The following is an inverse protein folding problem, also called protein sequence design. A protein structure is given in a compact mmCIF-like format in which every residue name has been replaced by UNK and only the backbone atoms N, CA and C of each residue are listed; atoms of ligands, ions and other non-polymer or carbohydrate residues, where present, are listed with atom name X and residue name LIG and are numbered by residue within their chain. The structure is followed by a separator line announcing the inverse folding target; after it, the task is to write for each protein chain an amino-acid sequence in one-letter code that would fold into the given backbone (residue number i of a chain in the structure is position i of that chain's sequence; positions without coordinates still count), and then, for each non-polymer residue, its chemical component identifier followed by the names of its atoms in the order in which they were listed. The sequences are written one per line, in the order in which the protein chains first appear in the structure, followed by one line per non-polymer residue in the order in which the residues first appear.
data_IF_318640639854
#
_entry.id   IF_318640639854
#
_cell.length_a   1.000
_cell.length_b   1.000
_cell.length_c   1.000
_cell.angle_alpha   90.00
_cell.angle_beta   90.00
_cell.angle_gamma   90.00
#
_symmetry.space_group_name_H-M   'P 1'
#
loop_
_entity.id
_entity.type
_entity.pdbx_description
1 polymer ?
#
# COMPACT_ATOMS: atom_id res chain seq x y z
N UNK A 1 -29.82 28.57 -13.84
CA UNK A 1 -29.81 28.76 -12.04
C UNK A 1 -29.58 26.89 -11.92
N UNK A 2 -28.16 26.77 -11.62
CA UNK A 2 -27.47 25.61 -11.42
C UNK A 2 -27.27 25.19 -10.38
N UNK A 3 -28.12 24.13 -9.53
CA UNK A 3 -28.24 23.58 -8.16
C UNK A 3 -27.01 23.06 -8.03
N UNK A 4 -25.66 23.88 -6.81
CA UNK A 4 -24.54 23.00 -6.78
C UNK A 4 -24.83 21.41 -6.21
N UNK A 5 -24.84 20.50 -6.76
CA UNK A 5 -24.99 19.35 -5.79
C UNK A 5 -23.73 19.22 -4.64
N UNK A 6 -23.95 19.06 -3.61
CA UNK A 6 -23.27 18.83 -2.41
C UNK A 6 -22.53 17.49 -2.19
N UNK A 7 -21.35 17.58 -2.75
CA UNK A 7 -20.83 15.97 -2.73
C UNK A 7 -20.37 15.32 -1.41
N UNK A 8 -20.55 13.59 -0.81
CA UNK A 8 -20.59 12.82 0.53
C UNK A 8 -19.24 13.28 0.38
N UNK A 9 -18.30 13.67 -0.03
CA UNK A 9 -16.51 13.42 0.02
C UNK A 9 -16.46 15.25 0.46
N UNK A 10 -17.07 16.00 0.82
CA UNK A 10 -17.05 17.57 0.99
C UNK A 10 -17.24 17.33 2.58
N UNK A 11 -17.53 16.33 3.20
CA UNK A 11 -18.38 16.28 4.33
C UNK A 11 -17.11 15.46 5.78
N UNK A 12 -16.08 14.66 5.17
CA UNK A 12 -15.13 14.11 6.24
C UNK A 12 -14.47 14.99 6.87
N UNK A 13 -14.35 15.28 8.50
CA UNK A 13 -14.00 15.88 9.50
C UNK A 13 -12.57 16.11 8.76
N UNK A 14 -11.62 16.94 8.97
CA UNK A 14 -10.05 16.77 8.89
C UNK A 14 -9.69 16.03 10.36
N UNK A 15 -8.61 15.54 10.14
CA UNK A 15 -8.03 14.60 11.33
C UNK A 15 -8.06 15.06 12.10
N UNK A 16 -8.64 15.14 13.43
CA UNK A 16 -7.72 16.12 14.45
C UNK A 16 -6.59 16.46 14.43
N UNK A 17 -5.49 17.37 15.08
CA UNK A 17 -4.06 17.32 15.07
C UNK A 17 -3.81 16.49 15.98
N UNK A 18 -3.12 15.12 15.26
CA UNK A 18 -2.53 14.19 16.35
C UNK A 18 -1.12 14.93 17.20
N UNK A 19 -1.84 14.64 18.51
CA UNK A 19 -0.60 15.15 19.69
C UNK A 19 0.51 14.67 19.39
N UNK A 20 1.63 15.87 19.06
CA UNK A 20 2.65 15.73 18.49
C UNK A 20 4.04 14.66 18.40
N UNK A 21 3.58 13.76 19.93
CA UNK A 21 4.26 12.48 20.46
C UNK A 21 3.46 11.24 20.82
N UNK A 22 2.37 11.48 20.42
CA UNK A 22 1.28 10.12 20.44
C UNK A 22 1.12 9.30 19.17
N UNK A 23 1.41 7.83 18.85
CA UNK A 23 1.12 7.32 17.60
C UNK A 23 0.06 7.11 17.78
N UNK A 24 -0.37 7.14 16.16
CA UNK A 24 -1.62 7.27 15.98
C UNK A 24 -2.21 5.57 15.87
N UNK A 25 -3.34 5.25 15.28
CA UNK A 25 -3.40 3.92 15.45
C UNK A 25 -2.89 3.45 14.20
N UNK A 26 -2.89 4.31 12.97
CA UNK A 26 -2.05 4.34 11.79
C UNK A 26 -0.79 4.06 11.38
N UNK A 27 -0.11 4.76 12.49
CA UNK A 27 0.81 4.43 13.27
C UNK A 27 1.79 3.28 13.28
N UNK A 28 0.82 2.58 14.23
CA UNK A 28 0.74 1.40 14.84
C UNK A 28 0.84 0.12 13.71
N UNK A 29 -0.30 0.43 12.92
CA UNK A 29 -0.40 -0.79 12.32
C UNK A 29 0.71 -0.38 10.72
N UNK A 30 1.17 0.60 9.99
CA UNK A 30 2.42 0.70 9.78
C UNK A 30 3.87 0.23 10.24
N UNK A 31 3.87 0.49 11.51
CA UNK A 31 4.93 -0.41 12.04
C UNK A 31 5.13 -1.92 12.04
N UNK A 32 3.50 -2.48 12.71
CA UNK A 32 3.79 -3.72 12.88
C UNK A 32 3.74 -4.23 11.56
N UNK A 33 3.63 -3.95 10.22
CA UNK A 33 3.11 -4.11 9.23
C UNK A 33 4.52 -4.44 8.69
N UNK A 34 5.24 -3.59 9.06
CA UNK A 34 6.40 -3.29 8.48
C UNK A 34 7.48 -4.12 8.98
N UNK A 35 7.66 -4.46 10.50
CA UNK A 35 7.56 -5.86 11.22
C UNK A 35 7.25 -6.99 10.71
N UNK A 36 6.62 -7.53 10.37
CA UNK A 36 5.85 -8.44 9.86
C UNK A 36 6.58 -8.53 8.03
N UNK A 37 6.47 -7.41 7.17
CA UNK A 37 7.50 -7.93 6.21
C UNK A 37 9.10 -8.10 6.50
N UNK A 38 9.71 -7.31 7.68
CA UNK A 38 10.92 -7.49 7.94
C UNK A 38 11.09 -9.11 8.42
N UNK A 39 10.45 -9.39 9.03
CA UNK A 39 10.84 -11.05 9.36
C UNK A 39 10.58 -11.89 8.61
N UNK A 40 9.57 -11.97 7.62
CA UNK A 40 9.52 -12.70 6.65
C UNK A 40 10.78 -12.69 5.97
N UNK A 41 11.45 -11.61 5.71
CA UNK A 41 12.98 -11.52 4.56
C UNK A 41 13.41 -12.23 5.65
N UNK A 42 13.44 -12.11 6.93
CA UNK A 42 15.14 -12.48 7.97
C UNK A 42 14.96 -14.45 7.57
N UNK A 43 13.64 -14.94 8.27
CA UNK A 43 13.34 -16.42 8.07
C UNK A 43 13.06 -17.39 6.47
N UNK A 44 12.89 -16.39 5.35
CA UNK A 44 12.86 -17.15 4.55
C UNK A 44 13.39 -16.77 3.10
N UNK A 45 13.95 -17.89 2.70
CA UNK A 45 15.31 -17.83 1.15
C UNK A 45 14.31 -17.38 0.29
N UNK A 46 13.46 -17.52 -0.12
CA UNK A 46 12.41 -16.85 -1.25
C UNK A 46 11.34 -16.38 -1.31
N UNK A 47 11.15 -15.27 -0.19
CA UNK A 47 9.92 -14.96 -0.17
C UNK A 47 9.82 -14.29 -1.87
N UNK A 48 8.17 -13.87 -1.77
CA UNK A 48 7.52 -13.21 -2.94
C UNK A 48 6.37 -12.49 -2.70
N UNK A 49 5.96 -11.31 -3.28
CA UNK A 49 4.97 -10.22 -2.78
C UNK A 49 3.99 -10.23 -3.63
N UNK A 50 3.40 -11.09 -3.41
CA UNK A 50 1.88 -11.69 -4.54
C UNK A 50 1.01 -10.21 -5.10
N UNK A 51 1.43 -9.31 -6.23
CA UNK A 51 0.69 -8.14 -6.58
C UNK A 51 -0.69 -8.39 -7.38
N UNK A 52 -1.96 -8.27 -6.98
CA UNK A 52 -3.03 -7.76 -7.98
C UNK A 52 -3.42 -6.46 -8.84
N UNK A 53 -2.48 -5.66 -8.56
CA UNK A 53 -2.86 -4.29 -8.91
C UNK A 53 -3.96 -3.29 -8.30
N UNK A 54 -4.59 -4.15 -7.57
CA UNK A 54 -5.83 -3.58 -6.54
C UNK A 54 -4.94 -2.81 -5.38
N UNK A 55 -5.45 -1.85 -4.40
CA UNK A 55 -5.45 -1.52 -3.66
C UNK A 55 -4.48 -1.82 -2.39
N UNK A 56 -5.13 -2.98 -2.46
CA UNK A 56 -4.14 -3.52 -0.66
C UNK A 56 -2.70 -3.90 -1.49
N UNK A 57 -2.76 -4.71 -2.21
CA UNK A 57 -1.15 -5.57 -3.07
C UNK A 57 -0.44 -3.86 -3.12
N UNK A 58 -0.67 -3.02 -3.15
CA UNK A 58 -0.35 -1.26 -4.12
C UNK A 58 0.35 -0.80 -2.06
N UNK A 59 -0.73 -0.86 -1.52
CA UNK A 59 -0.39 -0.41 -0.12
C UNK A 59 0.46 -1.35 0.17
N UNK A 60 0.48 -2.68 0.40
CA UNK A 60 1.48 -3.87 0.89
C UNK A 60 3.08 -3.73 0.11
N UNK A 61 2.75 -3.63 -0.92
CA UNK A 61 4.19 -2.87 -1.63
C UNK A 61 5.03 -1.53 -1.28
N UNK A 62 3.65 -0.44 -1.09
CA UNK A 62 4.50 0.50 -0.79
C UNK A 62 5.15 0.34 1.30
N UNK A 63 4.52 -0.49 1.94
CA UNK A 63 5.05 -0.58 3.05
C UNK A 63 6.42 -1.39 2.80
N UNK A 64 6.69 -2.04 1.80
CA UNK A 64 7.21 -2.77 2.09
C UNK A 64 8.86 -2.15 1.34
N UNK A 65 8.68 -1.54 0.57
CA UNK A 65 9.59 -0.06 0.14
C UNK A 65 9.85 0.92 1.55
N UNK A 66 9.04 0.89 2.15
CA UNK A 66 8.84 1.36 3.44
C UNK A 66 10.18 0.67 4.54
N UNK A 67 9.94 -0.76 4.50
CA UNK A 67 10.66 -1.74 5.19
C UNK A 67 12.09 -1.38 4.79
N UNK A 68 12.21 -1.15 3.88
CA UNK A 68 14.10 -1.78 3.24
C UNK A 68 14.73 -0.11 2.36
N UNK A 69 13.66 1.16 2.93
CA UNK A 69 14.07 2.12 2.62
C UNK A 69 16.00 2.28 3.18
N UNK A 70 16.70 2.83 2.67
CA UNK A 70 16.61 3.66 1.42
C UNK A 70 17.28 2.04 0.53
N UNK A 71 17.21 1.25 0.95
CA UNK A 71 17.67 -0.36 0.09
C UNK A 71 16.34 -0.26 -0.93
N UNK A 72 16.33 -1.04 -1.68
CA UNK A 72 15.57 -1.90 -2.28
C UNK A 72 15.24 -3.10 -1.69
N UNK A 73 13.79 -3.56 -2.57
CA UNK A 73 12.93 -4.69 -1.73
C UNK A 73 14.04 -5.87 -2.29
N UNK A 74 14.02 -7.09 -1.26
CA UNK A 74 15.26 -7.73 -1.44
C UNK A 74 14.71 -9.18 -1.94
N UNK A 75 13.17 -8.63 -2.52
CA UNK A 75 12.70 -10.27 -3.09
C UNK A 75 11.69 -9.65 -4.23
N UNK A 76 11.53 -10.43 -5.50
CA UNK A 76 10.81 -10.29 -6.38
C UNK A 76 9.10 -9.80 -5.93
N UNK A 77 8.64 -9.39 -7.09
CA UNK A 77 7.33 -9.44 -7.10
C UNK A 77 6.14 -10.34 -8.19
N UNK A 78 5.40 -10.86 -7.83
CA UNK A 78 5.07 -11.73 -8.79
C UNK A 78 2.93 -11.18 -9.20
N UNK A 79 2.38 -10.87 -10.23
CA UNK A 79 1.46 -11.34 -10.73
C UNK A 79 0.87 -11.99 -11.45
N UNK A 80 -0.13 -12.95 -11.01
CA UNK A 80 -1.35 -13.61 -11.72
C UNK A 80 -2.14 -13.07 -12.52
N UNK A 81 -1.56 -13.11 -13.73
CA UNK A 81 -2.40 -13.22 -14.93
C UNK A 81 -3.39 -14.16 -15.14
N UNK A 82 -5.07 -13.87 -15.29
CA UNK A 82 -5.99 -14.53 -15.80
C UNK A 82 -6.67 -14.34 -16.95
N UNK A 83 -6.09 -13.74 -17.36
CA UNK A 83 -6.28 -13.14 -18.66
C UNK A 83 -7.69 -12.18 -18.82
N UNK A 84 -8.19 -11.67 -17.47
CA UNK A 84 -9.49 -11.25 -17.45
C UNK A 84 -9.55 -9.91 -16.44
N UNK A 85 -7.97 -9.09 -16.43
CA UNK A 85 -7.40 -7.59 -16.02
C UNK A 85 -7.95 -6.96 -16.80
N UNK A 86 -8.53 -5.85 -16.18
CA UNK A 86 -8.63 -4.75 -16.50
C UNK A 86 -7.55 -3.74 -16.95
N UNK A 87 -7.43 -3.42 -18.51
CA UNK A 87 -6.14 -2.85 -18.86
C UNK A 87 -5.52 -1.64 -18.36
N UNK A 88 -6.20 -0.84 -17.60
CA UNK A 88 -5.91 0.12 -16.70
C UNK A 88 -5.11 -0.44 -15.72
N UNK A 89 -5.49 -1.88 -14.82
CA UNK A 89 -4.34 -2.62 -14.04
C UNK A 89 -2.88 -2.59 -14.24
N UNK A 90 -3.50 -3.66 -15.63
CA UNK A 90 -2.04 -4.20 -16.38
C UNK A 90 -1.06 -2.78 -16.39
N UNK A 91 -1.52 -1.74 -17.41
CA UNK A 91 -0.90 -0.69 -17.34
C UNK A 91 -0.45 0.12 -15.95
N UNK A 92 -1.02 0.22 -14.96
CA UNK A 92 -0.82 0.55 -14.05
C UNK A 92 0.42 0.04 -13.32
N UNK A 93 0.33 -1.60 -12.97
CA UNK A 93 1.14 -2.35 -13.14
C UNK A 93 2.50 -2.51 -13.30
N UNK A 94 2.70 -2.34 -15.01
CA UNK A 94 3.73 -1.96 -16.16
C UNK A 94 4.48 -0.60 -15.64
N UNK A 95 4.01 0.12 -15.40
CA UNK A 95 4.55 2.03 -14.87
C UNK A 95 5.48 1.65 -13.41
N UNK A 96 4.83 0.62 -12.54
CA UNK A 96 4.57 0.76 -10.77
C UNK A 96 5.85 0.27 -10.50
N UNK A 97 6.18 -0.88 -10.93
CA UNK A 97 6.67 -2.56 -10.41
C UNK A 97 7.80 -2.79 -11.66
#
# INVERSE_FOLDING_TARGET
MRTPRMSIIDTLPAPAPADAGSLTGLDLLEAEAIHIIREVVAEFERPVLLFSGGKDSVLVLHLAARAFAPGRIPFPVLHVDTGHNFDEVIRFRDETV
#
